data_IF_655395706810
#
_entry.id   IF_655395706810
#
_cell.length_a   1.000
_cell.length_b   1.000
_cell.length_c   1.000
_cell.angle_alpha   90.00
_cell.angle_beta   90.00
_cell.angle_gamma   90.00
#
_symmetry.space_group_name_H-M   'P 1'
#
loop_
_entity.id
_entity.type
_entity.pdbx_description
1 polymer ?
#
# COMPACT_ATOMS: atom_id res chain seq x y z
N UNK A 1 -51.33 39.02 -14.55
CA UNK A 1 -50.00 38.83 -14.66
C UNK A 1 -50.13 37.79 -13.38
N UNK A 2 -49.95 36.62 -13.17
CA UNK A 2 -49.51 35.47 -12.37
C UNK A 2 -48.14 35.61 -12.25
N UNK A 3 -47.78 36.39 -10.92
CA UNK A 3 -46.48 36.14 -10.19
C UNK A 3 -46.46 34.64 -10.06
N UNK A 4 -45.34 33.92 -10.73
CA UNK A 4 -44.75 32.77 -10.09
C UNK A 4 -43.59 32.72 -8.99
N UNK A 5 -43.91 32.53 -8.18
CA UNK A 5 -42.87 32.66 -6.82
C UNK A 5 -41.82 31.27 -7.28
N UNK A 6 -40.43 30.93 -7.99
CA UNK A 6 -39.79 30.04 -8.38
C UNK A 6 -38.95 29.82 -6.97
N UNK A 7 -39.28 29.07 -6.04
CA UNK A 7 -38.33 28.41 -5.12
C UNK A 7 -37.38 27.37 -5.71
N UNK A 8 -35.78 28.07 -5.19
CA UNK A 8 -34.98 27.47 -5.66
C UNK A 8 -34.29 26.40 -4.25
N UNK A 9 -34.37 25.63 -4.49
CA UNK A 9 -33.97 24.50 -3.98
C UNK A 9 -31.95 24.24 -3.88
N UNK A 10 -31.66 25.05 -2.99
CA UNK A 10 -30.05 24.54 -2.87
C UNK A 10 -30.25 23.41 -1.94
N UNK A 11 -29.31 22.33 -3.18
CA UNK A 11 -28.96 20.98 -2.72
C UNK A 11 -27.34 20.82 -1.95
N UNK A 12 -27.98 20.97 -0.49
CA UNK A 12 -26.46 21.01 0.71
C UNK A 12 -26.36 19.25 0.15
N UNK A 13 -25.34 18.88 -0.30
CA UNK A 13 -24.27 17.93 -0.61
C UNK A 13 -24.22 17.64 0.80
N UNK A 14 -24.90 16.69 1.92
CA UNK A 14 -23.62 16.10 3.55
C UNK A 14 -23.63 14.87 2.87
N UNK A 15 -22.18 15.88 2.64
CA UNK A 15 -21.06 13.87 2.66
C UNK A 15 -21.26 13.20 3.63
N UNK A 16 -22.39 12.16 3.80
CA UNK A 16 -22.33 11.25 4.94
C UNK A 16 -20.69 10.38 5.07
N UNK A 17 -20.21 10.26 5.79
CA UNK A 17 -19.25 9.68 6.57
C UNK A 17 -19.53 8.05 5.82
N UNK A 18 -18.88 7.56 4.91
CA UNK A 18 -19.05 6.18 4.48
C UNK A 18 -18.38 5.20 5.80
N UNK A 19 -19.66 4.68 6.35
CA UNK A 19 -19.18 3.72 7.68
C UNK A 19 -18.30 2.74 6.57
N UNK A 20 -16.97 2.69 7.31
CA UNK A 20 -15.79 1.83 6.71
C UNK A 20 -14.44 2.26 6.01
N UNK A 21 -14.72 3.88 6.37
CA UNK A 21 -13.20 4.86 6.22
C UNK A 21 -13.10 6.16 7.10
N UNK A 22 -11.81 6.27 6.85
CA UNK A 22 -11.16 7.33 7.47
C UNK A 22 -9.70 7.98 7.23
N UNK A 23 -9.85 9.13 6.65
CA UNK A 23 -8.52 9.36 6.10
C UNK A 23 -7.84 8.96 4.82
N UNK A 24 -8.84 8.55 4.18
CA UNK A 24 -8.94 8.03 2.56
C UNK A 24 -9.99 8.41 1.91
N UNK A 25 -9.45 8.74 0.54
CA UNK A 25 -10.87 9.05 -0.21
C UNK A 25 -11.25 7.84 -1.66
N UNK A 26 -11.35 7.11 -1.91
CA UNK A 26 -12.02 6.34 -3.05
C UNK A 26 -12.59 7.56 -4.31
N UNK A 27 -11.36 7.33 -4.68
CA UNK A 27 -11.77 8.12 -6.43
C UNK A 27 -12.04 7.77 -7.86
N UNK A 28 -11.73 6.32 -7.83
CA UNK A 28 -12.14 5.14 -8.58
C UNK A 28 -12.03 3.86 -8.30
N UNK A 29 -13.37 3.02 -9.02
CA UNK A 29 -13.28 1.84 -8.82
C UNK A 29 -13.28 1.33 -10.37
N UNK A 30 -12.91 0.27 -10.42
CA UNK A 30 -12.76 -0.76 -11.46
C UNK A 30 -13.11 -2.27 -11.26
N UNK A 31 -14.45 -2.88 -12.00
CA UNK A 31 -14.29 -4.22 -12.28
C UNK A 31 -15.33 -4.66 -13.22
N UNK A 32 -14.34 -5.88 -13.73
CA UNK A 32 -15.56 -6.40 -14.93
C UNK A 32 -16.69 -7.52 -14.52
N UNK A 33 -17.94 -6.83 -14.61
CA UNK A 33 -18.97 -7.66 -14.28
C UNK A 33 -18.97 -9.21 -15.00
N UNK A 34 -17.95 -9.70 -16.02
CA UNK A 34 -17.83 -11.02 -16.99
C UNK A 34 -17.00 -12.08 -16.14
N UNK A 35 -16.03 -11.16 -15.03
CA UNK A 35 -15.64 -11.88 -14.59
C UNK A 35 -15.87 -12.95 -13.64
N UNK A 36 -15.51 -14.47 -13.83
CA UNK A 36 -16.13 -15.07 -13.15
C UNK A 36 -15.54 -15.67 -11.95
N UNK A 37 -15.87 -15.66 -10.72
CA UNK A 37 -15.51 -15.73 -9.40
C UNK A 37 -15.45 -17.71 -9.32
N UNK A 38 -14.48 -17.90 -9.60
CA UNK A 38 -13.92 -19.11 -9.76
C UNK A 38 -13.89 -20.17 -8.21
N UNK A 39 -13.47 -19.36 -7.00
CA UNK A 39 -13.45 -20.13 -6.34
C UNK A 39 -13.69 -19.07 -4.92
N UNK A 40 -14.59 -19.28 -3.76
CA UNK A 40 -14.32 -18.48 -2.78
C UNK A 40 -14.73 -16.73 -3.05
N UNK A 41 -15.42 -16.56 -4.11
CA UNK A 41 -15.45 -14.77 -4.39
C UNK A 41 -14.01 -14.50 -4.93
N UNK A 42 -12.95 -15.30 -5.21
CA UNK A 42 -11.66 -14.53 -5.83
C UNK A 42 -11.67 -14.55 -7.18
N UNK A 43 -12.13 -13.60 -8.14
CA UNK A 43 -12.00 -13.33 -8.97
C UNK A 43 -11.00 -11.89 -9.49
N UNK A 44 -10.23 -11.37 -8.87
CA UNK A 44 -8.92 -10.81 -9.14
C UNK A 44 -7.80 -11.12 -7.67
N UNK A 45 -6.71 -10.79 -8.23
CA UNK A 45 -5.39 -10.98 -7.48
C UNK A 45 -4.73 -10.12 -8.03
N UNK A 46 -3.68 -9.66 -7.00
CA UNK A 46 -2.31 -8.93 -7.05
C UNK A 46 -2.67 -7.18 -7.75
N UNK A 47 -2.07 -6.21 -7.26
CA UNK A 47 -1.70 -4.89 -8.33
C UNK A 47 -0.60 -4.59 -8.05
N UNK A 48 -0.19 -3.71 -9.54
CA UNK A 48 0.98 -3.68 -10.31
C UNK A 48 0.84 -2.15 -10.69
N UNK A 49 1.63 -0.99 -10.22
CA UNK A 49 1.37 0.44 -10.52
C UNK A 49 2.71 0.65 -11.35
N UNK A 50 2.99 1.59 -12.75
CA UNK A 50 4.22 1.70 -13.80
C UNK A 50 3.89 3.16 -14.07
N UNK A 51 4.37 3.63 -14.51
CA UNK A 51 4.51 4.86 -15.13
C UNK A 51 5.18 4.77 -16.65
N UNK A 52 4.54 5.09 -18.00
CA UNK A 52 5.33 4.63 -19.08
C UNK A 52 4.69 5.96 -19.76
N UNK A 53 5.96 6.73 -20.39
CA UNK A 53 6.16 8.30 -21.25
C UNK A 53 4.84 9.05 -20.36
N UNK A 54 5.50 9.56 -18.77
CA UNK A 54 4.62 9.94 -17.89
C UNK A 54 3.36 10.34 -17.75
N UNK A 55 2.74 9.12 -18.00
CA UNK A 55 1.38 8.89 -17.58
C UNK A 55 1.66 7.32 -16.76
N UNK A 56 0.36 7.35 -16.11
CA UNK A 56 0.14 6.17 -14.62
C UNK A 56 -0.52 5.24 -15.36
N UNK A 57 -0.60 3.95 -14.97
CA UNK A 57 -0.93 2.72 -15.09
C UNK A 57 -1.16 1.65 -13.82
N UNK A 58 -1.93 1.24 -14.02
CA UNK A 58 -2.65 0.08 -12.67
C UNK A 58 -2.48 -1.51 -13.48
N UNK A 59 -1.96 -2.28 -13.37
CA UNK A 59 -1.90 -3.54 -13.67
C UNK A 59 -2.83 -4.59 -12.39
N UNK A 60 -3.76 -4.81 -12.96
CA UNK A 60 -4.63 -6.10 -11.78
C UNK A 60 -4.63 -7.43 -12.52
N UNK A 61 -4.47 -8.57 -11.87
CA UNK A 61 -4.74 -9.87 -12.24
C UNK A 61 -6.29 -10.21 -11.91
N UNK A 62 -6.41 -11.42 -12.69
CA UNK A 62 -7.49 -11.83 -12.49
C UNK A 62 -7.40 -13.19 -12.76
N UNK A 63 -8.61 -14.51 -12.63
CA UNK A 63 -8.68 -15.30 -12.29
C UNK A 63 -8.00 -15.90 -14.31
N UNK A 64 -8.76 -14.86 -14.68
CA UNK A 64 -8.54 -15.67 -16.17
C UNK A 64 -7.14 -14.81 -16.83
N UNK A 65 -6.55 -13.93 -16.55
CA UNK A 65 -5.36 -13.09 -16.59
C UNK A 65 -5.21 -11.87 -16.32
N UNK A 66 -4.65 -11.07 -17.16
CA UNK A 66 -3.95 -9.77 -16.79
C UNK A 66 -5.13 -8.43 -17.45
N UNK A 67 -5.42 -7.74 -16.67
CA UNK A 67 -6.12 -6.23 -17.15
C UNK A 67 -5.09 -5.16 -17.05
N UNK A 68 -4.78 -4.30 -17.77
CA UNK A 68 -4.37 -3.00 -17.77
C UNK A 68 -4.80 -1.74 -18.04
N UNK A 69 -4.45 -1.14 -17.53
CA UNK A 69 -5.62 0.25 -17.33
C UNK A 69 -4.78 1.34 -17.08
N UNK A 70 -5.25 2.33 -18.00
CA UNK A 70 -4.45 3.83 -17.92
C UNK A 70 -5.26 5.17 -16.16
N UNK A 71 -4.18 5.32 -15.57
CA UNK A 71 -5.17 6.01 -14.77
C UNK A 71 -4.91 7.56 -15.14
N UNK A 72 -5.95 8.07 -15.36
CA UNK A 72 -5.96 9.72 -16.17
C UNK A 72 -5.85 10.48 -14.80
N UNK A 73 -5.19 11.91 -15.42
CA UNK A 73 -5.61 12.66 -14.20
C UNK A 73 -7.02 13.57 -13.73
N UNK A 74 -7.70 12.97 -14.63
CA UNK A 74 -9.16 13.55 -13.90
C UNK A 74 -9.93 12.05 -12.98
N UNK A 75 -9.19 11.39 -12.39
CA UNK A 75 -8.79 10.22 -11.34
C UNK A 75 -9.90 8.96 -11.75
N UNK A 76 -10.08 9.42 -13.61
CA UNK A 76 -10.75 7.99 -14.42
C UNK A 76 -9.79 6.78 -14.37
N UNK A 77 -10.31 5.59 -14.84
CA UNK A 77 -9.59 5.07 -14.95
C UNK A 77 -10.01 4.70 -16.58
N UNK A 78 -8.89 4.30 -17.44
CA UNK A 78 -9.48 3.93 -19.33
C UNK A 78 -9.06 2.95 -18.99
N UNK A 79 -10.16 1.59 -19.08
CA UNK A 79 -9.20 0.38 -19.91
C UNK A 79 -8.60 0.40 -20.99
N UNK A 80 -7.40 -0.40 -21.01
CA UNK A 80 -6.68 -0.49 -22.08
C UNK A 80 -6.56 -2.02 -22.83
N UNK A 81 -6.38 -3.19 -22.03
CA UNK A 81 -6.38 -4.00 -22.59
C UNK A 81 -6.70 -5.52 -21.70
N UNK A 82 -7.42 -6.34 -21.69
CA UNK A 82 -6.74 -8.02 -21.08
C UNK A 82 -6.08 -8.73 -21.70
N UNK A 83 -5.44 -9.50 -21.36
CA UNK A 83 -4.36 -10.59 -22.11
C UNK A 83 -4.70 -12.03 -21.24
N UNK A 84 -5.54 -12.78 -21.67
CA UNK A 84 -5.23 -14.11 -21.50
C UNK A 84 -4.50 -14.69 -20.79
N UNK A 85 -4.39 -15.00 -19.47
CA UNK A 85 -3.46 -15.68 -18.60
C UNK A 85 -2.84 -17.23 -19.53
N UNK A 86 -1.88 -17.57 -19.10
CA UNK A 86 -1.08 -18.57 -19.51
C UNK A 86 -1.94 -20.48 -18.89
N UNK A 87 -2.30 -19.65 -17.33
CA UNK A 87 -3.25 -20.45 -16.96
C UNK A 87 -4.43 -19.91 -16.49
N UNK A 88 -5.92 -20.46 -16.71
CA UNK A 88 -7.06 -19.73 -16.46
C UNK A 88 -7.44 -20.69 -14.84
N UNK A 89 -8.68 -19.62 -14.55
CA UNK A 89 -8.87 -19.56 -13.24
C UNK A 89 -7.88 -19.87 -12.22
N UNK A 90 -6.41 -18.91 -12.11
CA UNK A 90 -5.69 -19.28 -11.74
C UNK A 90 -5.55 -17.87 -10.27
N UNK A 91 -6.11 -18.22 -9.13
CA UNK A 91 -6.59 -17.65 -8.00
C UNK A 91 -5.19 -16.39 -8.01
N UNK A 92 -3.94 -16.40 -8.16
CA UNK A 92 -2.69 -15.67 -7.97
C UNK A 92 -1.77 -15.88 -9.25
N UNK A 93 -1.20 -14.43 -9.48
CA UNK A 93 -0.26 -13.75 -9.99
C UNK A 93 0.23 -12.62 -9.45
N UNK A 94 1.90 -12.93 -10.19
CA UNK A 94 2.08 -11.28 -9.35
C UNK A 94 2.98 -10.97 -10.77
N UNK A 95 3.18 -9.42 -10.42
CA UNK A 95 3.77 -8.51 -11.75
C UNK A 95 5.39 -7.66 -10.77
N UNK A 96 6.08 -6.97 -11.80
CA UNK A 96 6.76 -6.44 -11.71
C UNK A 96 7.09 -5.90 -12.98
N UNK A 97 7.63 -4.52 -13.12
CA UNK A 97 7.81 -3.41 -14.14
C UNK A 97 9.54 -3.22 -14.52
N UNK A 98 10.34 -3.13 -15.18
CA UNK A 98 11.46 -2.90 -15.89
C UNK A 98 11.83 -2.79 -17.34
N UNK A 99 12.77 -1.45 -17.26
CA UNK A 99 13.29 -0.75 -18.46
C UNK A 99 11.75 -1.59 -19.58
N UNK A 100 10.63 -0.89 -19.65
CA UNK A 100 9.93 -0.42 -20.81
C UNK A 100 9.16 -1.97 -20.62
N UNK A 101 9.54 -2.99 -20.09
CA UNK A 101 8.90 -4.48 -19.94
C UNK A 101 8.15 -4.70 -18.54
N UNK A 102 7.05 -5.47 -18.48
CA UNK A 102 6.12 -5.93 -17.44
C UNK A 102 6.42 -7.37 -17.92
N UNK A 103 6.46 -7.89 -16.33
CA UNK A 103 7.13 -9.51 -15.85
C UNK A 103 5.61 -9.56 -15.51
N UNK A 104 5.09 -11.16 -15.84
CA UNK A 104 4.04 -11.63 -15.31
C UNK A 104 4.39 -12.91 -14.65
N UNK A 105 4.57 -13.67 -13.61
CA UNK A 105 4.44 -15.19 -13.08
C UNK A 105 3.02 -15.70 -12.54
N UNK A 106 3.09 -16.75 -12.16
CA UNK A 106 1.88 -17.50 -11.52
C UNK A 106 1.70 -18.65 -11.07
N UNK A 107 1.53 -18.80 -9.75
CA UNK A 107 1.97 -20.43 -9.17
C UNK A 107 0.96 -21.38 -8.94
N UNK A 108 0.26 -21.62 -10.27
CA UNK A 108 -0.93 -22.51 -10.56
C UNK A 108 -0.96 -22.54 -12.17
N UNK A 109 -1.26 -23.87 -12.17
CA UNK A 109 -1.29 -25.12 -13.17
C UNK A 109 -0.25 -25.24 -14.53
N UNK A 110 -0.41 -25.15 -15.51
CA UNK A 110 1.04 -25.27 -16.58
C UNK A 110 1.31 -23.70 -16.84
N UNK A 111 1.80 -22.58 -16.04
CA UNK A 111 2.02 -21.04 -16.36
C UNK A 111 3.65 -21.06 -16.89
N UNK A 112 3.60 -20.02 -17.09
CA UNK A 112 5.36 -19.72 -17.27
C UNK A 112 5.60 -18.05 -17.22
N UNK A 113 6.67 -18.03 -16.87
CA UNK A 113 7.15 -17.03 -17.23
C UNK A 113 6.91 -16.08 -18.38
N UNK A 114 6.45 -14.97 -18.33
CA UNK A 114 5.74 -14.18 -19.49
C UNK A 114 6.57 -12.26 -19.39
N UNK A 115 6.71 -11.99 -20.25
CA UNK A 115 7.28 -10.60 -20.36
C UNK A 115 6.45 -10.43 -22.00
N UNK A 116 6.09 -8.64 -21.45
CA UNK A 116 5.59 -8.15 -22.09
C UNK A 116 5.60 -6.18 -22.32
N UNK A 117 5.91 -6.36 -23.81
CA UNK A 117 6.69 -4.77 -24.44
C UNK A 117 5.22 -4.31 -23.99
N UNK A 118 5.79 -2.50 -22.85
CA UNK A 118 5.06 -1.90 -22.60
C UNK A 118 4.93 -0.45 -24.09
N UNK A 119 6.31 -0.34 -25.00
CA UNK A 119 6.11 0.36 -25.87
C UNK A 119 5.34 1.11 -26.50
N UNK A 120 4.20 0.12 -26.95
CA UNK A 120 3.26 0.45 -27.35
C UNK A 120 1.77 1.05 -26.62
N UNK A 121 1.81 1.37 -25.85
CA UNK A 121 0.68 2.03 -24.86
C UNK A 121 0.92 3.70 -25.10
N UNK A 122 -0.39 4.01 -24.88
CA UNK A 122 -1.60 3.08 -24.62
C UNK A 122 -2.52 2.40 -25.38
N UNK A 123 -1.66 1.93 -26.71
CA UNK A 123 -2.87 1.51 -28.17
C UNK A 123 -3.03 -0.09 -27.50
N UNK A 124 -1.60 -0.88 -27.00
CA UNK A 124 -1.91 -1.73 -26.77
C UNK A 124 -0.35 -2.64 -26.25
N UNK A 125 -0.57 -4.03 -25.84
CA UNK A 125 1.03 -4.62 -25.02
C UNK A 125 0.92 -5.76 -25.56
N UNK A 126 2.36 -6.39 -26.01
CA UNK A 126 2.61 -7.52 -26.76
C UNK A 126 3.19 -8.21 -25.95
N UNK A 127 3.31 -10.02 -25.68
CA UNK A 127 3.90 -10.68 -25.37
C UNK A 127 4.93 -11.13 -26.47
N UNK A 128 6.42 -10.65 -25.47
CA UNK A 128 7.84 -10.76 -25.99
C UNK A 128 8.80 -12.32 -25.65
N UNK A 129 7.73 -13.02 -24.54
CA UNK A 129 8.45 -14.06 -23.94
C UNK A 129 7.47 -15.03 -23.27
N UNK A 130 6.94 -16.02 -23.40
CA UNK A 130 6.59 -17.30 -22.91
C UNK A 130 6.91 -18.16 -22.72
N UNK A 131 7.52 -19.17 -21.78
CA UNK A 131 7.90 -20.04 -21.59
C UNK A 131 8.60 -20.37 -20.16
N UNK A 132 8.15 -22.23 -20.10
CA UNK A 132 8.14 -22.67 -18.56
C UNK A 132 10.08 -22.84 -18.10
N UNK A 133 11.09 -22.85 -19.65
CA UNK A 133 12.19 -23.49 -18.96
C UNK A 133 12.87 -22.43 -17.59
N UNK A 134 12.78 -21.11 -17.77
CA UNK A 134 13.52 -20.36 -16.67
C UNK A 134 12.37 -20.74 -15.14
N UNK A 135 11.24 -20.66 -15.80
CA UNK A 135 9.81 -20.40 -14.49
C UNK A 135 8.39 -21.04 -15.37
N UNK A 136 8.08 -22.21 -14.34
CA UNK A 136 7.15 -22.68 -14.91
C UNK A 136 6.05 -21.99 -13.83
N UNK A 137 5.83 -22.36 -12.31
CA UNK A 137 5.24 -21.55 -11.09
C UNK A 137 6.37 -20.81 -10.60
N UNK A 138 5.42 -19.59 -9.87
CA UNK A 138 6.26 -18.86 -8.99
C UNK A 138 5.49 -17.72 -8.17
N UNK A 139 5.34 -17.76 -7.21
CA UNK A 139 4.40 -17.28 -6.02
C UNK A 139 4.89 -15.79 -6.19
N UNK A 140 5.77 -15.66 -6.13
CA UNK A 140 6.36 -13.61 -6.12
C UNK A 140 7.31 -13.22 -6.80
N UNK A 141 7.74 -12.19 -7.55
CA UNK A 141 8.46 -11.62 -8.08
C UNK A 141 9.30 -10.15 -7.79
N UNK A 142 10.44 -10.28 -7.70
CA UNK A 142 10.83 -8.44 -7.13
C UNK A 142 12.02 -8.53 -8.14
N UNK A 143 12.17 -6.87 -8.73
CA UNK A 143 13.10 -6.96 -9.70
C UNK A 143 13.81 -5.43 -8.88
N UNK A 144 15.21 -6.01 -8.99
CA UNK A 144 16.63 -4.96 -8.48
C UNK A 144 17.01 -4.24 -9.40
N UNK A 145 16.17 -2.90 -9.91
CA UNK A 145 16.22 -2.02 -11.18
C UNK A 145 18.40 -1.95 -11.26
N UNK A 146 18.82 -1.74 -9.69
CA UNK A 146 20.24 -0.99 -9.96
C UNK A 146 21.22 -2.24 -10.10
N UNK A 147 21.19 -3.38 -10.25
CA UNK A 147 21.36 -4.56 -11.02
C UNK A 147 20.94 -5.53 -12.02
N UNK A 148 19.69 -4.64 -12.03
CA UNK A 148 18.90 -5.65 -13.52
C UNK A 148 18.86 -6.92 -12.95
N UNK A 149 18.49 -7.68 -11.40
CA UNK A 149 18.29 -8.64 -11.20
C UNK A 149 17.05 -9.00 -10.64
N UNK A 150 15.91 -10.28 -11.14
CA UNK A 150 14.97 -10.87 -11.24
C UNK A 150 15.16 -11.93 -9.73
N UNK A 151 14.20 -11.47 -8.89
CA UNK A 151 14.42 -12.94 -7.99
C UNK A 151 12.88 -12.91 -8.01
N UNK A 152 12.31 -14.44 -7.96
CA UNK A 152 11.66 -15.18 -8.16
C UNK A 152 11.66 -15.92 -7.39
N UNK A 153 10.21 -16.20 -6.27
CA UNK A 153 10.29 -16.77 -5.31
C UNK A 153 8.94 -18.16 -5.63
N UNK A 154 9.80 -19.26 -4.63
CA UNK A 154 8.44 -20.47 -4.65
C UNK A 154 8.50 -20.47 -6.38
N UNK A 155 9.80 -21.13 -6.47
CA UNK A 155 10.10 -21.34 -8.24
C UNK A 155 9.74 -22.86 -8.58
N UNK A 156 8.72 -23.47 -9.67
CA UNK A 156 9.11 -24.82 -10.23
C UNK A 156 9.36 -24.52 -11.58
N UNK A 157 10.35 -25.28 -11.69
CA UNK A 157 10.35 -25.28 -13.45
C UNK A 157 11.01 -26.78 -13.70
N UNK A 158 10.19 -27.38 -14.83
CA UNK A 158 10.62 -28.66 -15.33
C UNK A 158 10.21 -29.64 -14.07
N UNK A 159 11.04 -30.42 -13.75
CA UNK A 159 11.27 -31.43 -12.58
C UNK A 159 12.27 -31.07 -11.21
N UNK A 160 11.97 -29.73 -11.15
CA UNK A 160 12.99 -28.83 -10.24
C UNK A 160 11.85 -28.29 -9.23
N UNK A 161 12.25 -27.84 -7.88
CA UNK A 161 11.65 -26.40 -7.07
C UNK A 161 13.05 -26.15 -6.85
N UNK A 162 13.03 -25.06 -6.39
CA UNK A 162 13.78 -23.52 -5.82
C UNK A 162 13.06 -22.50 -4.80
N UNK A 163 13.40 -22.85 -3.68
CA UNK A 163 12.82 -21.74 -3.25
C UNK A 163 12.72 -20.37 -2.84
N UNK A 164 13.82 -19.77 -3.92
CA UNK A 164 14.39 -18.56 -5.01
C UNK A 164 15.34 -18.63 -5.74
N UNK A 165 14.88 -18.20 -7.37
CA UNK A 165 15.39 -18.36 -8.00
C UNK A 165 15.63 -16.84 -8.33
N UNK A 166 17.80 -16.31 -9.06
CA UNK A 166 17.54 -15.18 -9.22
C UNK A 166 18.16 -15.31 -10.65
N UNK A 167 17.65 -14.47 -11.57
CA UNK A 167 17.65 -14.68 -13.06
C UNK A 167 18.36 -12.73 -13.10
N UNK A 168 19.10 -12.72 -14.29
CA UNK A 168 19.52 -11.68 -15.14
C UNK A 168 19.03 -11.08 -15.54
N UNK A 169 18.55 -9.60 -15.55
CA UNK A 169 17.63 -8.82 -16.70
C UNK A 169 18.50 -7.88 -17.69
N UNK A 170 20.28 -7.96 -17.72
CA UNK A 170 20.78 -7.51 -18.81
C UNK A 170 20.65 -7.20 -20.09
N UNK A 171 19.53 -8.64 -20.65
CA UNK A 171 18.64 -8.70 -21.81
C UNK A 171 17.56 -9.07 -21.24
N UNK A 172 16.58 -8.00 -20.98
CA UNK A 172 15.49 -8.06 -20.97
C UNK A 172 14.17 -9.06 -21.04
N UNK A 173 14.50 -9.61 -22.68
CA UNK A 173 13.46 -10.03 -23.10
C UNK A 173 14.27 -11.44 -23.11
N UNK A 174 15.31 -11.65 -22.72
CA UNK A 174 15.80 -13.04 -22.53
C UNK A 174 16.80 -13.40 -21.60
N UNK A 175 16.13 -13.81 -20.24
CA UNK A 175 16.44 -13.54 -19.18
C UNK A 175 17.81 -14.53 -18.54
N UNK A 176 18.38 -14.52 -18.32
CA UNK A 176 19.38 -15.78 -17.68
C UNK A 176 19.52 -16.13 -16.25
N UNK A 177 19.88 -17.75 -15.80
CA UNK A 177 19.69 -18.26 -14.44
C UNK A 177 21.42 -17.41 -14.06
N UNK A 178 21.14 -16.88 -12.49
CA UNK A 178 22.61 -16.57 -12.20
C UNK A 178 22.51 -17.29 -10.95
N UNK A 179 21.30 -17.68 -9.88
CA UNK A 179 21.44 -18.14 -8.71
C UNK A 179 20.10 -19.27 -8.91
N UNK A 180 20.30 -20.39 -7.81
CA UNK A 180 18.92 -20.80 -7.36
C UNK A 180 19.32 -21.07 -5.53
N UNK A 181 19.17 -19.88 -5.25
CA UNK A 181 18.92 -20.32 -3.23
C UNK A 181 18.42 -20.86 -2.47
N UNK A 182 18.98 -21.75 -2.49
CA UNK A 182 18.03 -23.00 -1.39
C UNK A 182 18.75 -23.13 0.50
N UNK A 183 18.79 -21.53 0.71
CA UNK A 183 19.32 -21.91 2.80
C UNK A 183 18.13 -22.20 2.89
N UNK A 184 17.01 -22.23 2.91
CA UNK A 184 16.06 -22.06 3.50
C UNK A 184 14.63 -23.17 2.38
N UNK A 185 13.67 -23.62 2.89
CA UNK A 185 12.32 -24.98 2.44
C UNK A 185 11.90 -23.82 1.41
N UNK A 186 11.12 -22.51 1.79
CA UNK A 186 10.37 -22.23 0.94
C UNK A 186 10.43 -20.17 1.33
N UNK A 187 10.90 -19.68 -0.18
CA UNK A 187 10.23 -17.83 0.02
C UNK A 187 9.80 -17.84 -0.33
N UNK A 188 8.39 -16.86 0.36
CA UNK A 188 7.32 -16.35 -0.33
C UNK A 188 7.33 -15.18 -1.15
N UNK A 189 8.19 -14.12 -0.47
CA UNK A 189 8.42 -12.56 -0.71
C UNK A 189 9.52 -12.07 -0.43
N UNK A 190 9.90 -11.45 -1.22
CA UNK A 190 11.50 -10.68 -1.27
C UNK A 190 11.30 -8.81 -1.24
N UNK A 191 11.86 -8.39 -0.44
CA UNK A 191 12.22 -6.90 -1.24
C UNK A 191 13.67 -6.89 -0.84
N UNK A 192 13.81 -6.17 -1.91
CA UNK A 192 15.44 -5.69 -2.56
C UNK A 192 15.94 -4.72 -2.83
N UNK A 193 17.09 -4.23 -2.69
CA UNK A 193 17.42 -2.54 -2.52
C UNK A 193 18.82 -2.81 -2.37
N UNK A 194 19.71 -2.41 -3.92
CA UNK A 194 21.35 -2.42 -4.21
C UNK A 194 21.66 -3.68 -3.53
N UNK A 195 20.98 -4.33 -4.24
CA UNK A 195 21.81 -5.81 -4.46
C UNK A 195 21.18 -6.99 -2.66
N UNK A 196 20.63 -5.97 -1.69
CA UNK A 196 20.38 -6.56 -0.45
C UNK A 196 19.32 -6.87 -0.08
N UNK A 197 18.76 -8.33 -0.47
CA UNK A 197 17.57 -8.90 -0.68
C UNK A 197 17.05 -9.21 0.94
N UNK A 198 16.10 -8.87 1.32
CA UNK A 198 15.49 -8.84 2.56
C UNK A 198 14.28 -10.02 1.54
N UNK A 199 14.58 -11.32 2.85
CA UNK A 199 13.43 -12.41 2.25
C UNK A 199 12.53 -12.83 2.90
N UNK A 200 11.55 -13.28 2.89
CA UNK A 200 10.23 -13.16 4.05
C UNK A 200 10.26 -15.30 3.65
N UNK A 201 10.60 -16.13 4.16
CA UNK A 201 10.69 -16.89 4.47
C UNK A 201 9.74 -18.09 5.12
N UNK A 202 8.42 -17.45 4.89
CA UNK A 202 7.49 -18.40 5.35
C UNK A 202 8.01 -18.52 7.22
N UNK A 203 7.60 -20.16 7.36
CA UNK A 203 7.60 -20.25 9.08
C UNK A 203 9.09 -20.43 9.41
N UNK A 204 10.25 -20.10 8.43
CA UNK A 204 11.41 -19.58 9.00
C UNK A 204 12.30 -18.31 8.83
N UNK A 205 10.91 -17.32 9.03
CA UNK A 205 11.69 -16.30 9.21
C UNK A 205 12.17 -15.35 8.02
N UNK A 206 12.90 -14.21 8.91
CA UNK A 206 13.65 -13.28 8.15
C UNK A 206 14.80 -14.04 7.69
N UNK A 207 15.66 -13.94 6.33
CA UNK A 207 17.00 -13.48 5.85
C UNK A 207 16.76 -12.14 5.31
N UNK A 208 18.01 -11.90 5.40
CA UNK A 208 18.90 -10.67 4.65
C UNK A 208 20.12 -11.23 4.31
N UNK A 209 20.41 -11.02 2.73
CA UNK A 209 21.06 -12.09 2.17
C UNK A 209 21.57 -10.54 1.07
N UNK A 210 22.96 -10.65 0.65
CA UNK A 210 23.87 -9.65 -0.10
C UNK A 210 23.94 -10.25 -1.72
N UNK A 211 23.90 -9.64 -2.52
CA UNK A 211 23.57 -10.05 -3.85
C UNK A 211 24.81 -9.73 -4.85
N UNK A 212 25.21 -8.55 -4.17
CA UNK A 212 26.32 -7.82 -5.01
C UNK A 212 27.45 -8.53 -5.93
N UNK A 213 27.58 -9.67 -5.45
CA UNK A 213 28.30 -10.42 -6.72
C UNK A 213 26.92 -11.95 -6.20
N UNK A 214 26.32 -12.18 -7.35
CA UNK A 214 24.92 -12.55 -7.44
C UNK A 214 25.29 -14.43 -7.62
N UNK A 215 26.40 -14.93 -7.85
CA UNK A 215 26.66 -16.29 -8.18
C UNK A 215 27.16 -16.40 -6.72
N UNK A 216 27.94 -15.83 -5.94
CA UNK A 216 27.89 -16.21 -4.38
C UNK A 216 27.34 -15.18 -3.43
N UNK A 217 25.81 -15.28 -3.51
CA UNK A 217 25.54 -14.49 -2.17
C UNK A 217 26.52 -14.67 -0.42
N UNK A 218 26.44 -13.56 -0.26
CA UNK A 218 26.66 -13.53 1.20
C UNK A 218 25.24 -12.97 2.35
N UNK A 219 25.16 -13.99 3.56
CA UNK A 219 24.45 -14.01 4.30
C UNK A 219 24.69 -12.90 5.16
N UNK A 220 23.92 -11.89 5.59
CA UNK A 220 24.23 -10.57 6.24
C UNK A 220 23.40 -10.76 7.68
N UNK A 221 22.25 -11.52 7.72
CA UNK A 221 21.53 -11.33 9.15
C UNK A 221 20.41 -12.43 9.09
N UNK A 222 19.61 -13.05 9.76
CA UNK A 222 18.51 -13.52 9.88
C UNK A 222 17.78 -13.26 11.28
N UNK A 223 16.47 -13.02 11.17
CA UNK A 223 15.17 -13.05 12.13
C UNK A 223 14.74 -14.23 12.69
N UNK A 224 15.50 -15.46 13.14
CA UNK A 224 14.51 -16.67 12.89
C UNK A 224 13.57 -16.79 14.56
N UNK A 225 13.50 -15.95 15.30
CA UNK A 225 12.58 -16.11 16.34
C UNK A 225 12.01 -14.86 17.32
N UNK A 226 10.93 -14.50 16.93
CA UNK A 226 10.44 -13.63 17.30
C UNK A 226 9.06 -13.24 17.76
N UNK A 227 8.78 -12.40 18.51
CA UNK A 227 7.05 -12.33 18.84
C UNK A 227 6.09 -12.40 17.99
N UNK A 228 4.58 -13.01 18.46
CA UNK A 228 3.18 -13.01 17.03
C UNK A 228 4.20 -13.95 15.76
N UNK A 229 5.18 -14.63 15.68
CA UNK A 229 6.04 -15.52 15.02
C UNK A 229 4.64 -16.44 14.32
N UNK A 230 4.37 -16.31 12.78
CA UNK A 230 3.62 -17.26 12.39
C UNK A 230 4.00 -17.06 10.76
N UNK A 231 3.39 -17.46 9.86
CA UNK A 231 3.99 -17.72 8.16
C UNK A 231 4.44 -16.17 8.09
N UNK A 232 6.03 -15.75 8.13
CA UNK A 232 6.45 -14.71 7.50
C UNK A 232 6.22 -14.60 6.09
N UNK A 233 5.09 -13.87 5.13
CA UNK A 233 4.58 -13.72 3.97
C UNK A 233 5.58 -12.06 3.39
N UNK A 234 5.63 -11.14 3.86
CA UNK A 234 5.96 -10.10 3.30
C UNK A 234 6.50 -9.06 3.67
N UNK A 235 7.09 -7.81 3.24
CA UNK A 235 7.79 -7.07 3.92
C UNK A 235 8.42 -5.67 3.41
N UNK A 236 8.71 -4.78 3.65
CA UNK A 236 8.87 -3.88 3.17
C UNK A 236 10.14 -2.50 3.88
N UNK A 237 11.12 -2.41 3.41
CA UNK A 237 12.44 -1.55 3.83
C UNK A 237 12.16 0.18 3.97
N UNK A 238 11.85 1.10 4.50
CA UNK A 238 12.53 2.11 4.69
C UNK A 238 13.62 3.08 4.04
N UNK A 239 13.21 3.78 3.65
CA UNK A 239 14.50 4.67 2.58
C UNK A 239 15.88 4.54 3.51
N UNK A 240 15.93 5.30 4.57
CA UNK A 240 17.24 5.19 5.51
C UNK A 240 18.00 3.90 6.21
N UNK A 241 17.09 2.24 5.46
CA UNK A 241 17.64 1.26 5.53
C UNK A 241 17.43 0.37 6.77
N UNK A 242 16.93 1.22 7.89
CA UNK A 242 17.02 0.78 9.57
C UNK A 242 15.46 0.21 10.10
N UNK A 243 14.23 0.83 9.09
CA UNK A 243 13.28 0.37 9.51
C UNK A 243 12.60 -0.96 8.34
N UNK A 244 12.26 -2.00 8.96
CA UNK A 244 11.57 -3.17 7.89
C UNK A 244 10.07 -3.29 8.74
N UNK A 245 9.51 -3.32 7.85
CA UNK A 245 7.84 -3.77 8.11
C UNK A 245 8.02 -4.61 7.26
N UNK A 246 7.13 -5.56 8.82
CA UNK A 246 6.89 -7.04 8.09
C UNK A 246 5.31 -7.66 8.83
N UNK A 247 5.01 -8.50 7.56
CA UNK A 247 3.57 -9.45 7.73
C UNK A 247 4.40 -10.54 8.11
N UNK A 248 3.40 -11.46 8.81
CA UNK A 248 2.97 -12.68 9.11
C UNK A 248 1.38 -13.17 8.56
N UNK A 249 1.28 -13.47 7.40
CA UNK A 249 -0.18 -13.62 7.26
C UNK A 249 -0.46 -15.25 7.90
N UNK A 250 -1.11 -14.46 8.89
CA UNK A 250 -1.63 -15.83 10.43
C UNK A 250 -2.64 -15.21 10.77
N UNK A 251 -3.82 -15.37 10.94
CA UNK A 251 -4.74 -14.77 11.84
C UNK A 251 -4.40 -14.40 13.32
N UNK A 252 -5.13 -13.25 13.75
CA UNK A 252 -4.75 -12.32 14.86
C UNK A 252 -3.32 -11.99 15.00
N UNK A 253 -2.24 -12.51 14.52
CA UNK A 253 -1.11 -11.79 14.83
C UNK A 253 -0.80 -10.50 13.87
N UNK A 254 -0.24 -9.72 14.84
CA UNK A 254 0.05 -8.19 14.48
C UNK A 254 1.16 -8.26 13.57
N UNK A 255 1.65 -7.18 12.83
CA UNK A 255 2.66 -7.35 12.09
C UNK A 255 3.61 -6.32 12.90
N UNK A 256 5.03 -6.51 12.29
CA UNK A 256 5.93 -6.15 12.55
C UNK A 256 6.49 -5.01 12.53
N UNK A 257 7.31 -3.87 13.35
CA UNK A 257 8.07 -3.09 12.90
C UNK A 257 9.25 -3.52 13.43
N UNK A 258 10.23 -3.26 12.39
CA UNK A 258 11.59 -4.31 13.12
C UNK A 258 12.68 -2.59 12.64
N UNK A 259 13.68 -2.80 13.77
CA UNK A 259 15.06 -2.13 13.40
C UNK A 259 16.64 -3.26 12.93
N UNK A 260 16.53 -2.62 11.69
CA UNK A 260 17.37 -3.78 11.17
C UNK A 260 19.02 -2.72 10.97
N UNK A 261 18.95 -2.00 11.63
CA UNK A 261 20.47 -0.91 11.35
C UNK A 261 21.83 -1.70 11.52
N UNK A 262 21.64 -2.98 11.96
CA UNK A 262 22.34 -3.90 12.97
C UNK A 262 21.83 -4.97 12.06
N UNK A 263 22.19 -5.93 11.18
CA UNK A 263 22.04 -7.02 10.39
C UNK A 263 22.12 -8.18 11.23
N UNK A 264 22.95 -8.34 12.23
CA UNK A 264 23.71 -9.36 13.16
C UNK A 264 22.62 -8.86 14.43
N UNK A 265 21.92 -7.82 14.67
CA UNK A 265 21.01 -8.06 16.35
C UNK A 265 20.00 -7.36 15.58
N UNK A 266 19.24 -7.47 14.56
CA UNK A 266 17.99 -7.54 14.34
C UNK A 266 16.73 -7.54 15.15
N UNK A 267 15.75 -6.53 15.22
CA UNK A 267 14.81 -6.53 16.87
C UNK A 267 13.58 -6.02 16.29
N UNK A 268 12.70 -7.04 17.04
CA UNK A 268 11.50 -6.29 16.86
C UNK A 268 11.19 -5.26 17.63
N UNK A 269 10.61 -3.98 17.28
CA UNK A 269 10.75 -2.44 18.05
C UNK A 269 8.94 -2.37 17.97
N UNK A 270 7.98 -2.61 17.20
CA UNK A 270 6.67 -2.29 17.57
C UNK A 270 5.52 -3.64 16.92
N UNK A 271 4.56 -3.32 17.27
CA UNK A 271 3.79 -4.72 17.08
C UNK A 271 2.61 -4.13 16.79
N UNK A 272 1.35 -3.99 15.80
CA UNK A 272 0.14 -3.39 15.83
C UNK A 272 -0.67 -4.01 14.65
N UNK A 273 -1.85 -3.89 14.81
CA UNK A 273 -3.09 -4.72 13.97
C UNK A 273 -3.93 -3.63 13.98
N UNK A 274 -4.92 -3.79 13.04
CA UNK A 274 -6.21 -3.13 13.07
C UNK A 274 -7.38 -3.62 14.11
N UNK A 275 -7.80 -2.80 14.69
CA UNK A 275 -8.98 -2.71 15.93
C UNK A 275 -10.10 -3.16 15.25
N UNK A 276 -10.74 -3.69 14.13
CA UNK A 276 -11.46 -3.96 13.14
C UNK A 276 -12.05 -5.31 13.71
N UNK A 277 -11.50 -6.24 13.59
CA UNK A 277 -12.39 -7.48 14.08
C UNK A 277 -10.63 -8.04 14.82
N UNK A 278 -11.24 -9.44 15.72
CA UNK A 278 -10.60 -10.20 16.18
C UNK A 278 -9.56 -11.17 15.88
N UNK A 279 -9.95 -11.53 14.27
CA UNK A 279 -9.27 -12.62 13.48
C UNK A 279 -8.98 -11.79 12.34
N UNK A 280 -8.31 -10.55 12.11
CA UNK A 280 -7.88 -9.96 11.33
C UNK A 280 -6.74 -10.46 10.63
N UNK A 281 -5.97 -10.57 9.80
CA UNK A 281 -4.53 -10.58 9.50
C UNK A 281 -3.96 -10.13 8.12
N UNK A 282 -2.94 -9.72 8.31
CA UNK A 282 -1.75 -8.81 7.51
C UNK A 282 -1.92 -9.40 5.89
N UNK A 283 -2.05 -9.04 4.78
CA UNK A 283 -1.19 -9.69 3.20
C UNK A 283 -0.03 -9.38 2.91
N UNK A 284 -0.15 -7.69 2.15
CA UNK A 284 1.12 -7.39 1.37
C UNK A 284 1.70 -5.86 2.11
N UNK A 285 2.69 -5.46 2.51
CA UNK A 285 2.80 -4.09 3.00
C UNK A 285 3.64 -3.26 2.04
N UNK A 286 3.66 -2.23 1.91
CA UNK A 286 4.63 -1.08 1.48
C UNK A 286 5.00 0.10 2.57
N UNK A 287 5.82 0.38 2.42
CA UNK A 287 6.16 1.94 3.77
C UNK A 287 7.46 2.95 2.64
N UNK A 288 6.70 3.76 2.75
CA UNK A 288 7.21 5.01 2.14
C UNK A 288 6.97 6.37 3.46
N UNK A 289 7.84 6.63 3.70
CA UNK A 289 7.89 7.91 4.30
C UNK A 289 8.11 7.70 5.87
N UNK A 290 7.96 6.68 6.17
CA UNK A 290 7.81 6.49 7.31
C UNK A 290 5.67 5.49 7.47
N UNK A 291 5.40 5.81 6.41
CA UNK A 291 4.07 5.68 6.37
C UNK A 291 3.85 4.13 6.02
N UNK A 292 3.42 3.03 6.93
CA UNK A 292 3.38 1.93 6.36
C UNK A 292 1.55 1.43 5.29
N UNK A 293 1.66 0.79 4.14
CA UNK A 293 0.62 1.08 3.59
C UNK A 293 -0.20 -0.54 3.64
N UNK A 294 -1.41 -1.11 3.94
CA UNK A 294 -1.28 -2.41 4.02
C UNK A 294 -2.31 -2.85 3.01
N UNK A 295 -2.68 -4.06 2.26
CA UNK A 295 -3.13 -4.91 2.00
C UNK A 295 -3.63 -5.41 3.14
N UNK A 296 -4.76 -5.83 3.38
CA UNK A 296 -5.34 -6.58 4.89
C UNK A 296 -6.52 -7.50 5.06
N UNK A 297 -7.17 -8.02 3.60
CA UNK A 297 -7.79 -8.61 3.67
C UNK A 297 -9.29 -8.04 3.69
N UNK A 298 -10.10 -8.77 4.85
CA UNK A 298 -11.34 -8.35 5.31
C UNK A 298 -11.30 -7.18 5.98
N UNK A 299 -10.27 -6.69 6.51
CA UNK A 299 -9.71 -4.97 6.89
C UNK A 299 -9.57 -4.10 5.49
N UNK A 300 -9.81 -4.51 4.34
CA UNK A 300 -9.32 -3.73 3.16
C UNK A 300 -7.62 -2.67 3.68
N UNK A 301 -7.99 -1.64 3.23
CA UNK A 301 -6.89 -0.67 2.97
C UNK A 301 -6.76 -0.64 4.65
N UNK A 302 -5.01 -0.55 5.20
CA UNK A 302 -4.82 0.00 6.25
C UNK A 302 -3.50 0.76 6.22
N UNK A 303 -3.77 1.86 6.98
CA UNK A 303 -2.36 2.87 6.68
C UNK A 303 -1.95 2.99 8.08
N UNK A 304 -0.72 2.97 8.35
CA UNK A 304 0.18 3.19 9.55
C UNK A 304 1.04 3.97 9.58
N UNK A 305 1.05 5.23 10.27
CA UNK A 305 2.40 5.86 11.16
C UNK A 305 3.77 4.84 11.82
N UNK A 306 4.33 4.26 11.03
CA UNK A 306 5.64 3.87 11.60
C UNK A 306 6.94 4.25 12.11
N UNK A 307 6.48 5.93 12.23
CA UNK A 307 7.98 6.67 12.43
C UNK A 307 8.51 6.49 14.17
N UNK A 308 7.74 5.91 14.54
CA UNK A 308 8.30 5.94 16.58
C UNK A 308 7.38 4.48 16.13
N UNK A 309 8.14 3.29 16.50
CA UNK A 309 8.07 1.55 16.70
C UNK A 309 7.21 1.42 18.12
N UNK A 310 7.30 2.35 19.09
CA UNK A 310 6.94 2.18 20.38
C UNK A 310 5.37 2.81 20.46
N UNK A 311 4.79 3.63 19.41
CA UNK A 311 3.90 4.49 19.21
C UNK A 311 3.10 4.17 17.92
N UNK A 312 2.94 3.27 17.53
CA UNK A 312 2.64 2.75 16.11
C UNK A 312 1.11 3.48 16.16
N UNK A 313 0.68 4.10 15.43
CA UNK A 313 -0.42 4.74 15.44
C UNK A 313 -1.09 4.57 14.00
N UNK A 314 -2.41 3.95 13.51
CA UNK A 314 -3.13 4.04 12.29
C UNK A 314 -3.69 5.73 12.58
N UNK A 315 -3.20 5.88 10.57
CA UNK A 315 -3.49 7.28 10.76
C UNK A 315 -4.81 7.34 9.26
N UNK A 316 -5.12 5.92 8.70
CA UNK A 316 -6.26 5.85 7.78
C UNK A 316 -6.50 4.61 7.31
N UNK A 317 -7.74 4.58 7.10
CA UNK A 317 -8.41 3.24 6.14
C UNK A 317 -9.31 2.96 5.46
N UNK A 318 -9.36 2.06 4.74
CA UNK A 318 -10.86 1.84 3.82
C UNK A 318 -11.38 0.55 3.86
N UNK A 319 -12.67 0.24 4.03
CA UNK A 319 -12.53 -1.32 3.89
C UNK A 319 -13.39 -1.27 2.83
N UNK A 320 -12.36 -2.42 2.01
CA UNK A 320 -12.84 -2.63 0.16
C UNK A 320 -14.10 -3.84 -0.01
N UNK A 321 -14.40 -4.72 1.41
CA UNK A 321 -15.47 -5.80 1.62
C UNK A 321 -16.40 -5.24 2.57
N UNK A 322 -17.22 -4.62 2.42
CA UNK A 322 -18.32 -4.57 3.27
C UNK A 322 -18.55 -5.71 3.39
N UNK A 323 -18.93 -6.97 3.26
CA UNK A 323 -19.26 -8.44 3.52
C UNK A 323 -19.05 -8.71 4.97
N UNK A 324 -19.89 -8.96 6.16
CA UNK A 324 -19.69 -9.34 7.45
C UNK A 324 -18.82 -10.58 7.10
N UNK A 325 -18.33 -11.67 6.49
CA UNK A 325 -18.03 -12.72 6.08
C UNK A 325 -16.20 -12.65 6.83
N UNK A 326 -16.57 -12.87 7.81
CA UNK A 326 -14.23 -13.46 7.77
C UNK A 326 -14.00 -14.22 7.72
N UNK A 327 -12.94 -14.15 6.16
CA UNK A 327 -12.54 -15.43 5.85
C UNK A 327 -11.58 -15.29 4.38
N UNK A 328 -10.38 -14.41 4.49
CA UNK A 328 -9.43 -14.46 3.67
C UNK A 328 -9.69 -13.77 2.32
N UNK A 329 -10.96 -13.28 2.52
CA UNK A 329 -11.88 -11.93 1.04
C UNK A 329 -11.44 -10.58 1.49
N UNK A 330 -11.01 -9.61 0.27
CA UNK A 330 -11.24 -8.35 0.38
C UNK A 330 -10.06 -8.20 -0.10
N UNK A 331 -9.17 -7.24 0.48
CA UNK A 331 -7.81 -6.61 0.04
C UNK A 331 -6.84 -7.18 0.15
N UNK A 332 -6.24 -7.88 -1.25
CA UNK A 332 -4.83 -8.38 -1.90
C UNK A 332 -3.78 -8.40 -1.73
N UNK A 333 -3.54 -7.04 -2.96
CA UNK A 333 -2.45 -6.22 -3.06
C UNK A 333 -2.57 -4.74 -2.79
N UNK A 334 -1.37 -4.29 -2.39
CA UNK A 334 -1.54 -3.06 -2.84
C UNK A 334 -0.16 -2.02 -3.57
N UNK A 335 -0.03 -0.93 -4.01
CA UNK A 335 0.78 -0.19 -4.26
C UNK A 335 0.48 1.15 -3.92
N UNK A 336 1.71 1.88 -3.87
CA UNK A 336 2.00 3.15 -3.03
C UNK A 336 2.89 3.95 -3.61
N UNK A 337 3.42 3.87 -4.53
CA UNK A 337 4.45 4.12 -5.37
C UNK A 337 4.21 5.37 -6.70
N UNK A 338 2.80 5.40 -6.79
CA UNK A 338 2.68 5.87 -8.03
C UNK A 338 3.18 7.62 -7.74
N UNK A 339 3.87 8.05 -8.95
CA UNK A 339 4.13 9.24 -9.09
C UNK A 339 3.50 10.43 -8.34
N UNK A 340 1.81 10.30 -8.69
CA UNK A 340 0.25 11.37 -8.20
C UNK A 340 0.20 10.65 -6.75
N UNK A 341 1.11 9.86 -6.21
CA UNK A 341 0.91 9.53 -4.26
C UNK A 341 -0.40 8.95 -4.66
N UNK A 342 -1.41 8.53 -5.59
CA UNK A 342 -2.35 7.84 -5.81
C UNK A 342 -2.09 6.28 -4.72
N UNK A 343 -2.79 5.32 -4.45
CA UNK A 343 -2.76 3.91 -3.76
C UNK A 343 -3.40 2.95 -4.78
N UNK A 344 -3.55 1.86 -5.44
CA UNK A 344 -3.94 1.15 -5.85
C UNK A 344 -4.43 0.27 -5.14
N UNK A 345 -5.04 -0.74 -5.15
CA UNK A 345 -5.41 -1.33 -4.08
C UNK A 345 -6.49 -3.03 -4.74
N UNK A 346 -6.08 -4.23 -4.70
CA UNK A 346 -6.51 -5.01 -5.39
C UNK A 346 -7.34 -6.09 -4.53
N UNK A 347 -8.89 -5.70 -4.31
CA UNK A 347 -9.97 -6.49 -3.84
C UNK A 347 -10.09 -7.64 -4.54
N UNK A 348 -10.22 -9.15 -3.84
CA UNK A 348 -10.17 -10.72 -4.55
C UNK A 348 -11.39 -10.70 -4.92
N UNK A 349 -12.62 -9.81 -4.49
CA UNK A 349 -13.83 -9.71 -5.07
C UNK A 349 -14.50 -8.54 -5.72
N UNK A 350 -14.08 -7.34 -5.56
CA UNK A 350 -14.46 -5.89 -6.29
C UNK A 350 -13.42 -5.49 -7.18
N UNK A 351 -12.20 -5.64 -7.39
CA UNK A 351 -11.39 -5.17 -8.54
C UNK A 351 -10.66 -4.29 -7.88
N UNK A 352 -10.14 -3.46 -8.54
CA UNK A 352 -9.20 -2.20 -8.71
C UNK A 352 -10.09 -1.10 -8.28
N UNK A 353 -9.49 -0.84 -6.49
CA UNK A 353 -9.53 0.66 -6.03
C UNK A 353 -8.76 1.42 -6.26
N UNK A 354 -9.11 2.97 -6.36
CA UNK A 354 -7.84 3.76 -6.56
C UNK A 354 -7.68 4.70 -5.55
N UNK A 355 -7.11 5.18 -4.70
CA UNK A 355 -7.47 6.17 -3.27
C UNK A 355 -6.61 6.98 -3.32
N UNK A 356 -7.05 8.45 -2.89
CA UNK A 356 -6.19 9.94 -2.60
C UNK A 356 -6.08 9.34 -1.02
N UNK A 357 -5.10 9.67 -0.09
CA UNK A 357 -4.65 9.48 1.08
C UNK A 357 -3.69 10.37 1.15
N UNK A 358 -3.67 11.08 1.92
CA UNK A 358 -2.97 12.30 2.88
C UNK A 358 -2.74 12.17 4.08
N UNK A 359 -0.96 11.73 3.56
CA UNK A 359 -0.33 12.15 4.84
C UNK A 359 -0.40 12.57 5.70
N UNK A 360 -0.69 12.79 7.48
CA UNK A 360 -0.59 13.86 8.12
C UNK A 360 1.44 14.54 7.80
N UNK A 361 1.95 15.66 7.81
CA UNK A 361 3.15 16.09 7.92
C UNK A 361 3.81 14.98 9.04
N UNK A 362 5.11 15.60 8.36
CA UNK A 362 6.22 14.92 9.39
C UNK A 362 6.82 16.26 10.33
N UNK A 363 6.31 16.59 11.32
CA UNK A 363 6.54 17.24 11.81
C UNK A 363 7.93 17.13 12.97
N UNK A 364 8.84 17.53 12.00
CA UNK A 364 10.15 17.80 12.97
C UNK A 364 10.38 19.16 13.57
N UNK A 365 10.47 19.08 14.69
CA UNK A 365 11.19 20.32 15.79
C UNK A 365 9.22 21.18 16.05
N UNK A 366 8.08 20.47 16.32
CA UNK A 366 7.58 21.04 16.63
C UNK A 366 8.08 21.89 18.73
N UNK A 367 8.78 22.40 18.42
CA UNK A 367 9.29 23.28 19.81
C UNK A 367 7.94 24.14 20.57
N UNK A 368 7.16 23.61 19.85
CA UNK A 368 5.61 24.22 20.51
C UNK A 368 4.78 22.95 20.98
N UNK A 369 4.11 23.07 22.00
CA UNK A 369 3.48 21.67 22.09
C UNK A 369 2.01 21.62 22.09
N UNK A 370 1.36 22.78 20.39
CA UNK A 370 0.40 22.52 19.65
C UNK A 370 1.22 23.19 18.06
N UNK A 371 0.79 22.29 17.41
CA UNK A 371 0.63 22.78 15.79
C UNK A 371 0.02 22.43 15.07
N UNK A 372 0.38 23.21 14.08
CA UNK A 372 -1.05 23.52 12.32
C UNK A 372 0.04 23.96 11.24
N UNK A 373 -0.43 22.39 10.65
CA UNK A 373 0.56 23.10 9.40
C UNK A 373 -0.41 22.58 7.93
N UNK A 374 -0.48 23.45 6.88
CA UNK A 374 0.33 24.28 6.43
C UNK A 374 -0.46 25.42 7.24
N UNK A 375 0.43 26.19 7.58
CA UNK A 375 0.29 28.06 8.04
C UNK A 375 1.18 28.69 6.98
N UNK A 376 0.78 29.28 6.30
CA UNK A 376 -0.60 29.69 5.45
C UNK A 376 -1.03 28.04 4.52
N UNK A 377 -2.28 28.05 4.50
CA UNK A 377 -3.27 27.12 4.05
C UNK A 377 -3.34 27.38 2.82
N UNK A 378 -3.35 26.56 2.21
CA UNK A 378 -3.74 27.32 0.68
C UNK A 378 -4.16 25.81 -0.41
N UNK A 379 -4.09 24.24 0.23
CA UNK A 379 -4.92 23.46 -0.31
C UNK A 379 -6.04 22.81 0.06
N UNK A 380 -6.56 23.45 0.91
CA UNK A 380 -8.30 23.24 1.21
C UNK A 380 -8.31 22.49 2.37
N UNK A 381 -7.01 22.22 3.48
CA UNK A 381 -6.79 21.74 4.40
C UNK A 381 -5.45 22.18 5.35
N UNK A 382 -5.56 21.72 6.45
CA UNK A 382 -4.92 21.72 7.68
C UNK A 382 -4.51 20.64 8.52
N UNK A 383 -3.19 20.06 9.08
CA UNK A 383 -3.52 19.52 10.34
C UNK A 383 -2.50 20.13 11.51
N UNK A 384 -3.81 20.12 12.49
CA UNK A 384 -3.62 20.22 13.48
C UNK A 384 -2.66 18.93 14.24
N UNK A 385 -1.76 19.51 15.53
CA UNK A 385 -0.61 18.25 15.71
C UNK A 385 -0.68 18.52 17.16
N UNK A 386 -0.94 17.17 18.45
CA UNK A 386 -0.76 17.78 19.45
C UNK A 386 0.11 16.29 19.91
N UNK A 387 1.28 16.02 20.46
CA UNK A 387 1.61 15.39 20.93
C UNK A 387 0.88 14.91 22.28
N UNK A 388 0.35 13.30 22.27
CA UNK A 388 -0.52 13.32 23.52
C UNK A 388 0.13 12.00 24.61
N UNK A 389 0.41 12.01 25.45
CA UNK A 389 0.89 11.08 26.77
C UNK A 389 0.12 9.92 26.84
N UNK A 390 -0.56 9.44 25.55
CA UNK A 390 -1.69 8.43 26.14
C UNK A 390 -2.69 8.77 25.04
N UNK A 391 -3.90 7.81 25.18
CA UNK A 391 -5.03 8.24 23.86
C UNK A 391 -5.42 9.55 23.87
N UNK A 392 -5.60 10.17 23.20
CA UNK A 392 -5.85 11.29 22.71
C UNK A 392 -7.38 11.48 22.74
N UNK A 393 -8.00 12.59 22.92
CA UNK A 393 -9.41 12.91 23.21
C UNK A 393 -9.60 14.53 23.64
N UNK A 394 -9.99 15.15 22.88
CA UNK A 394 -9.62 16.20 22.82
C UNK A 394 -10.89 17.05 21.60
N UNK A 395 -11.34 18.72 21.74
CA UNK A 395 -11.74 19.20 20.90
C UNK A 395 -10.76 20.30 20.48
N UNK A 396 -11.36 20.66 18.69
CA UNK A 396 -10.45 21.86 18.20
C UNK A 396 -11.48 22.24 17.70
N UNK A 397 -12.20 23.64 18.59
CA UNK A 397 -12.83 24.79 18.03
C UNK A 397 -12.18 25.51 16.89
N UNK A 398 -12.87 26.02 16.53
CA UNK A 398 -12.07 27.18 15.12
C UNK A 398 -12.74 28.12 15.40
N UNK A 399 -12.56 29.23 15.12
CA UNK A 399 -12.87 30.84 15.02
C UNK A 399 -12.57 30.97 14.09
N UNK A 400 -13.66 32.44 13.31
CA UNK A 400 -13.22 33.58 12.89
C UNK A 400 -12.39 34.94 13.61
N UNK A 401 -11.56 35.80 12.94
CA UNK A 401 -10.74 36.91 13.51
C UNK A 401 -11.90 37.72 14.09
N UNK A 402 -12.88 37.91 13.78
CA UNK A 402 -13.90 38.09 14.60
C UNK A 402 -14.38 37.77 15.85
N UNK A 403 -14.12 36.84 16.52
CA UNK A 403 -14.42 35.40 17.50
C UNK A 403 -15.89 34.92 17.29
N UNK A 404 -16.31 34.69 16.41
CA UNK A 404 -17.27 33.84 15.70
C UNK A 404 -16.59 32.37 15.53
N UNK A 405 -17.79 31.42 15.82
CA UNK A 405 -17.80 30.10 16.07
C UNK A 405 -17.44 29.79 14.99
N UNK A 406 -16.70 29.04 13.84
CA UNK A 406 -16.46 28.21 12.96
C UNK A 406 -17.04 26.88 12.49
N UNK A 407 -16.34 26.15 13.67
CA UNK A 407 -16.44 24.51 13.18
C UNK A 407 -15.66 24.28 14.81
N UNK A 408 -16.15 22.63 15.37
CA UNK A 408 -15.56 22.09 16.51
C UNK A 408 -15.49 20.52 15.47
N UNK A 409 -14.24 20.68 15.50
CA UNK A 409 -13.56 19.13 15.32
C UNK A 409 -13.32 18.32 16.49
N UNK A 410 -13.63 16.70 16.77
CA UNK A 410 -13.60 15.87 17.48
C UNK A 410 -11.89 15.46 17.20
N UNK A 411 -11.46 14.93 17.75
CA UNK A 411 -10.04 14.57 17.80
C UNK A 411 -9.57 13.41 18.83
N UNK A 412 -9.32 11.92 18.59
CA UNK A 412 -9.03 10.96 19.07
C UNK A 412 -7.64 10.44 18.79
N UNK A 413 -6.72 11.30 18.22
CA UNK A 413 -5.09 11.32 17.55
C UNK A 413 -4.69 12.36 17.85
N UNK A 414 -3.20 11.99 18.14
CA UNK A 414 -2.47 13.36 17.66
C UNK A 414 -2.42 14.08 16.46
N UNK A 415 -2.91 13.41 15.44
CA UNK A 415 -3.39 14.64 13.99
C UNK A 415 -4.69 14.66 14.22
N UNK A 416 -4.86 15.77 13.65
CA UNK A 416 -6.08 15.97 12.99
C UNK A 416 -6.33 17.35 11.53
N UNK A 417 -7.25 16.50 10.89
CA UNK A 417 -7.02 16.82 9.46
C UNK A 417 -8.49 17.83 9.87
N UNK A 418 -7.97 18.98 9.45
CA UNK A 418 -9.25 20.39 8.68
C UNK A 418 -9.48 20.77 7.96
N UNK A 419 -10.28 20.21 7.28
CA UNK A 419 -11.03 20.30 5.48
C UNK A 419 -11.17 22.00 5.81
N UNK A 420 -10.29 22.87 4.96
CA UNK A 420 -10.44 24.11 4.96
C UNK A 420 -11.14 24.93 3.94
N UNK A 421 -11.89 24.36 2.76
CA UNK A 421 -12.30 24.09 1.75
C UNK A 421 -13.74 24.79 1.56
N UNK A 422 -14.69 25.42 2.57
CA UNK A 422 -15.40 26.50 2.95
C UNK A 422 -14.97 27.43 3.76
N UNK A 423 -13.46 27.28 3.75
CA UNK A 423 -13.27 28.96 4.92
C UNK A 423 -12.69 29.76 3.95
N UNK A 424 -13.26 31.06 3.66
CA UNK A 424 -12.90 32.07 3.72
C UNK A 424 -11.37 32.49 3.83
N UNK A 425 -10.89 33.31 3.08
CA UNK A 425 -9.12 33.72 2.94
C UNK A 425 -9.61 34.51 4.46
N UNK A 426 -8.27 34.39 5.29
CA UNK A 426 -8.54 35.18 6.57
C UNK A 426 -8.01 34.44 7.48
N UNK A 427 -7.37 35.14 8.74
CA UNK A 427 -6.78 34.62 9.45
C UNK A 427 -8.15 33.66 10.45
N UNK A 428 -7.59 32.58 11.24
CA UNK A 428 -8.60 31.92 12.30
C UNK A 428 -8.03 31.20 13.88
N UNK A 429 -8.56 31.33 14.74
CA UNK A 429 -7.97 31.17 15.75
C UNK A 429 -8.34 29.82 15.95
N UNK A 430 -7.55 28.59 16.56
CA UNK A 430 -8.15 27.96 17.09
C UNK A 430 -7.90 27.49 18.63
N UNK A 431 -8.65 27.05 19.44
CA UNK A 431 -8.71 26.33 20.61
C UNK A 431 -8.57 25.14 21.14
N UNK A 432 -7.78 24.25 21.60
CA UNK A 432 -7.89 22.74 21.74
C UNK A 432 -8.32 22.79 23.46
N UNK A 433 -9.18 22.21 23.30
CA UNK A 433 -10.19 21.52 25.01
C UNK A 433 -9.55 20.12 24.85
N UNK A 434 -8.83 19.38 26.04
CA UNK A 434 -8.42 18.19 26.37
C UNK A 434 -9.71 17.89 27.15
N UNK A 435 -10.43 16.31 26.70
CA UNK A 435 -11.74 16.02 27.53
C UNK A 435 -11.52 15.53 28.77
N UNK A 436 -10.38 14.71 28.76
CA UNK A 436 -9.53 14.18 29.63
C UNK A 436 -9.12 15.14 30.54
N UNK A 437 -8.47 16.10 30.67
CA UNK A 437 -8.10 16.79 31.48
C UNK A 437 -8.30 18.67 31.51
N UNK A 438 -7.79 19.41 32.38
CA UNK A 438 -7.82 20.80 32.56
C UNK A 438 -7.08 21.43 31.46
N UNK A 439 -6.36 20.81 30.68
CA UNK A 439 -5.33 21.20 29.30
C UNK A 439 -6.22 22.10 28.22
N UNK A 440 -5.86 23.20 27.88
CA UNK A 440 -6.47 24.05 26.83
C UNK A 440 -5.35 24.62 26.14
N UNK A 441 -5.26 24.76 25.20
CA UNK A 441 -3.99 25.07 24.18
C UNK A 441 -5.49 26.01 22.99
N UNK A 442 -3.94 27.04 22.47
CA UNK A 442 -4.60 28.17 21.56
C UNK A 442 -3.62 28.74 20.96
N UNK A 443 -4.43 28.82 19.19
CA UNK A 443 -3.14 29.36 18.20
C UNK A 443 -3.94 29.33 16.96
N UNK A 444 -3.36 29.97 16.45
CA UNK A 444 -3.72 30.92 14.73
C UNK A 444 -3.30 29.86 13.86
N UNK A 445 -4.03 30.41 12.71
CA UNK A 445 -3.59 29.71 11.18
C UNK A 445 -4.82 30.76 9.88
N UNK A 446 -3.72 30.82 9.22
CA UNK A 446 -3.77 31.11 8.08
C UNK A 446 -4.38 30.63 6.98
N UNK A 447 -5.97 30.85 6.37
CA UNK A 447 -6.23 30.20 4.70
C UNK A 447 -6.18 31.71 3.59
N UNK A 448 -5.58 30.78 2.70
CA UNK A 448 -6.01 31.49 1.37
C UNK A 448 -6.08 30.81 0.34
N UNK A 449 -7.55 31.42 -0.45
CA UNK A 449 -7.81 30.66 -1.16
C UNK A 449 -7.24 31.26 -2.72
N UNK A 450 -6.57 30.45 -3.62
CA UNK A 450 -6.25 30.90 -4.57
C UNK A 450 -6.99 30.88 -5.40
#
# INVERSE_FOLDING_TARGET
MRLGWIILFSWVTIGWAQEGSWNVYELCHWSDSMQQVWYQDMAYNEVWGFVHDEEEYAVIGSADGTNILKIGEDNSLAYIQFIPGRELRAIHRDYHDYNGYLYEVCDEGNSTLRIYDLKYLPDSVHIVYDDSALIERCHNIFIDTSSALLYACGVTYGTFDSPMRVLSLVDPIAPQVVYDYTFVDYVHDVFVRNDSAFINAAYEGLRVVDFANPTMPMALGSLQFYPDKGYNHSGWLSEDGKTYVMCDETETLRFKVLDVSDLSDIKVKGLAKPPTYDRTLPHNVMLKDGIAYFSYYNDGLQIYDVRNPEDINRIGYFDTYPDDTISYHGAWGIYSFLPSERLLVSDRRYGLYVFDFQAPPKISNASMDYSLYPNIVTDGYAYFYKDHSGVADYNLEIYDAKGGLVKILHGDTDYLMIETSSFEAGIYLFKYVNNSSDEVGVGKFMVQNL
#
